data_IF_266457246765
#
_entry.id   IF_266457246765
#
_cell.length_a   1.000
_cell.length_b   1.000
_cell.length_c   1.000
_cell.angle_alpha   90.00
_cell.angle_beta   90.00
_cell.angle_gamma   90.00
#
_symmetry.space_group_name_H-M   'P 1'
#
loop_
_entity.id
_entity.type
_entity.pdbx_description
1 polymer ?
#
# COMPACT_ATOMS: atom_id res chain seq x y z
N UNK A 1 23.26 -17.86 11.18
CA UNK A 1 23.85 -16.10 11.71
C UNK A 1 22.05 -15.55 12.02
N UNK A 2 21.65 -14.61 12.04
CA UNK A 2 20.09 -14.01 12.01
C UNK A 2 20.61 -12.94 10.97
N UNK A 3 19.23 -12.53 9.76
CA UNK A 3 19.40 -11.67 8.73
C UNK A 3 19.80 -9.90 9.45
N UNK A 4 20.38 -9.44 8.84
CA UNK A 4 20.56 -8.15 9.19
C UNK A 4 18.74 -7.48 9.56
N UNK A 5 18.77 -6.43 10.49
CA UNK A 5 17.86 -5.96 10.97
C UNK A 5 18.30 -4.59 10.43
N UNK A 6 17.45 -4.72 9.07
CA UNK A 6 17.59 -3.85 7.88
C UNK A 6 15.74 -2.87 8.07
N UNK A 7 15.59 -1.88 7.19
CA UNK A 7 14.37 -1.71 6.65
C UNK A 7 13.43 -2.30 5.98
N UNK A 8 14.15 -3.13 5.43
CA UNK A 8 13.13 -4.09 4.09
C UNK A 8 12.73 -5.09 4.97
N UNK A 9 13.16 -5.84 5.94
CA UNK A 9 13.24 -6.82 6.85
C UNK A 9 11.89 -6.27 8.09
N UNK A 10 11.86 -4.95 8.18
CA UNK A 10 10.85 -4.64 8.95
C UNK A 10 9.58 -4.07 8.38
N UNK A 11 9.91 -3.74 7.11
CA UNK A 11 9.01 -3.54 6.27
C UNK A 11 8.00 -4.95 6.37
N UNK A 12 8.68 -6.23 6.23
CA UNK A 12 8.20 -7.41 5.66
C UNK A 12 7.37 -8.32 6.92
N UNK A 13 7.82 -7.50 8.28
CA UNK A 13 7.12 -7.73 9.50
C UNK A 13 6.25 -7.24 10.42
N UNK A 14 5.99 -5.90 9.32
CA UNK A 14 5.07 -4.90 10.35
C UNK A 14 4.14 -5.08 9.14
N UNK A 15 3.39 -6.66 8.54
CA UNK A 15 2.35 -6.36 7.99
C UNK A 15 2.50 -5.17 6.17
N UNK A 16 3.66 -4.99 6.02
CA UNK A 16 4.07 -4.44 4.60
C UNK A 16 3.70 -2.99 4.99
N UNK A 17 3.81 -2.20 6.56
CA UNK A 17 3.98 -1.20 6.69
C UNK A 17 5.24 -0.03 5.58
N UNK A 18 4.29 1.32 5.07
CA UNK A 18 5.14 2.20 4.61
C UNK A 18 6.29 2.15 5.09
N UNK A 19 7.38 2.39 4.32
CA UNK A 19 8.93 2.60 4.75
C UNK A 19 8.81 3.92 5.40
N UNK A 20 8.16 5.02 5.14
CA UNK A 20 8.38 6.40 5.31
C UNK A 20 7.87 6.51 6.68
N UNK A 21 7.14 6.08 7.30
CA UNK A 21 5.96 5.64 8.59
C UNK A 21 7.35 4.26 9.26
N UNK A 22 7.52 3.21 9.23
CA UNK A 22 8.60 2.76 9.55
C UNK A 22 9.68 4.06 10.03
N UNK A 23 10.33 4.67 8.86
CA UNK A 23 11.12 5.60 9.22
C UNK A 23 10.87 6.38 10.64
N UNK A 24 9.46 7.34 10.27
CA UNK A 24 8.77 8.31 11.11
C UNK A 24 8.44 7.57 12.60
N UNK A 25 8.72 5.73 12.93
CA UNK A 25 8.62 5.09 14.25
C UNK A 25 9.84 5.16 14.72
N UNK A 26 11.14 4.86 13.91
CA UNK A 26 12.55 4.92 14.84
C UNK A 26 12.64 6.20 15.02
N UNK A 27 12.47 7.50 13.93
CA UNK A 27 12.86 8.89 14.56
C UNK A 27 12.16 9.20 15.24
N UNK A 28 11.02 9.77 15.38
CA UNK A 28 10.45 10.10 16.29
C UNK A 28 10.11 8.58 18.12
N UNK A 29 10.29 7.50 18.09
CA UNK A 29 10.70 6.74 18.95
C UNK A 29 9.04 6.33 19.57
N UNK A 30 8.53 5.63 18.21
CA UNK A 30 7.36 5.58 18.85
C UNK A 30 6.68 3.72 18.44
N UNK A 31 8.22 3.49 18.90
CA UNK A 31 8.38 1.56 18.53
C UNK A 31 9.17 0.61 19.62
N UNK A 32 8.73 -0.04 20.48
CA UNK A 32 9.16 -0.69 21.12
C UNK A 32 10.18 -2.16 20.21
N UNK A 33 11.38 -2.05 20.29
CA UNK A 33 11.87 -3.51 19.77
C UNK A 33 12.15 -3.12 18.69
N UNK A 34 12.24 -2.22 17.83
CA UNK A 34 12.41 -1.75 16.60
C UNK A 34 14.00 -1.36 16.21
N UNK A 35 14.87 -2.42 15.87
CA UNK A 35 16.38 -2.10 16.03
C UNK A 35 16.53 -1.71 14.77
N UNK A 36 17.78 -1.21 14.36
CA UNK A 36 18.31 -0.58 12.82
C UNK A 36 19.76 -1.59 12.73
N UNK A 37 20.47 -2.57 12.33
CA UNK A 37 21.75 -3.06 12.77
C UNK A 37 22.44 -2.85 10.98
N UNK A 38 21.23 -2.23 10.57
CA UNK A 38 21.78 -2.09 8.62
C UNK A 38 20.89 -1.25 8.22
N UNK A 39 21.96 -0.20 7.50
CA UNK A 39 21.46 1.07 6.70
C UNK A 39 21.44 0.16 5.36
N UNK A 40 21.37 -0.85 5.27
CA UNK A 40 20.96 -1.26 3.60
C UNK A 40 20.17 -0.70 3.07
N UNK A 41 19.54 -0.17 1.41
CA UNK A 41 18.48 0.46 1.11
C UNK A 41 17.24 -0.31 0.88
N UNK A 42 16.27 0.48 1.63
CA UNK A 42 15.29 -0.66 1.17
C UNK A 42 14.82 -1.01 -0.40
N UNK A 43 14.26 -2.32 -0.42
CA UNK A 43 14.01 -3.13 -2.05
C UNK A 43 13.09 -1.86 -2.96
N UNK A 44 13.28 -1.66 -3.64
CA UNK A 44 12.62 -0.78 -4.33
C UNK A 44 11.30 -0.94 -4.45
N UNK A 45 11.00 -2.17 -5.01
CA UNK A 45 10.17 -2.81 -5.27
C UNK A 45 9.85 -3.83 -4.37
N UNK A 46 8.24 -4.29 -3.27
CA UNK A 46 7.65 -5.22 -2.36
C UNK A 46 6.96 -5.88 -3.47
N UNK A 47 6.99 -7.30 -3.92
CA UNK A 47 6.61 -7.71 -4.67
C UNK A 47 4.76 -7.89 -3.93
N UNK A 48 4.89 -8.44 -2.71
CA UNK A 48 3.97 -8.44 -1.83
C UNK A 48 2.77 -7.44 -1.76
N UNK A 49 3.67 -6.11 -1.27
CA UNK A 49 2.91 -5.06 -1.71
C UNK A 49 2.43 -4.31 -2.95
N UNK A 50 3.13 -4.75 -4.20
CA UNK A 50 2.47 -4.40 -5.20
C UNK A 50 1.09 -5.14 -6.20
N UNK A 51 1.21 -7.00 -5.17
CA UNK A 51 -0.06 -7.28 -5.74
C UNK A 51 -1.05 -7.12 -4.26
N UNK A 52 -0.44 -6.18 -3.31
CA UNK A 52 -2.18 -6.15 -2.12
C UNK A 52 -2.12 -4.98 -1.48
N UNK A 53 -1.33 -4.28 -2.13
CA UNK A 53 -1.38 -2.35 -1.79
C UNK A 53 -1.47 -1.90 -3.19
N UNK A 54 -2.22 -2.42 -4.33
CA UNK A 54 -2.26 -1.21 -5.15
C UNK A 54 -3.63 -0.65 -4.79
N UNK A 55 -3.15 0.73 -4.24
CA UNK A 55 -4.73 1.28 -4.46
C UNK A 55 -5.32 1.51 -5.87
N UNK A 56 -6.21 0.52 -6.45
CA UNK A 56 -6.98 0.62 -7.42
C UNK A 56 -7.14 2.00 -8.10
N UNK A 57 -6.85 2.09 -9.01
CA UNK A 57 -6.71 3.01 -9.92
C UNK A 57 -8.23 3.72 -10.12
N UNK A 58 -8.74 4.81 -10.48
CA UNK A 58 -9.79 5.01 -10.14
C UNK A 58 -9.79 4.88 -11.44
N UNK A 59 -11.17 4.18 -12.07
CA UNK A 59 -11.76 4.14 -13.38
C UNK A 59 -12.19 5.60 -13.82
N UNK A 60 -11.41 5.62 -15.35
CA UNK A 60 -11.60 6.35 -16.11
C UNK A 60 -13.26 7.10 -15.89
N UNK A 61 -13.02 8.59 -16.09
CA UNK A 61 -14.68 8.94 -16.13
C UNK A 61 -14.93 9.29 -17.59
N UNK A 62 -15.92 8.45 -17.82
CA UNK A 62 -16.54 8.13 -19.06
C UNK A 62 -16.98 9.38 -19.62
N UNK A 63 -17.15 10.58 -18.82
CA UNK A 63 -17.35 11.82 -19.63
C UNK A 63 -18.62 11.99 -19.99
N UNK A 64 -19.28 10.84 -19.50
CA UNK A 64 -21.18 10.73 -20.35
C UNK A 64 -21.26 10.87 -19.03
N UNK A 65 -22.62 11.98 -18.90
CA UNK A 65 -23.74 11.98 -18.22
C UNK A 65 -25.12 12.15 -18.86
N UNK A 66 -26.56 11.30 -18.25
CA UNK A 66 -27.83 11.72 -18.89
C UNK A 66 -28.20 12.88 -18.28
N UNK A 67 -28.20 13.95 -19.53
CA UNK A 67 -29.36 14.65 -19.13
C UNK A 67 -30.83 15.38 -19.09
N UNK A 68 -31.53 14.10 -19.40
CA UNK A 68 -33.04 14.06 -19.58
C UNK A 68 -33.18 12.76 -18.60
N UNK A 69 -34.73 13.11 -18.18
CA UNK A 69 -35.35 11.88 -17.28
C UNK A 69 -35.40 10.81 -18.68
N UNK A 70 -35.26 9.63 -17.81
CA UNK A 70 -35.16 8.01 -18.47
C UNK A 70 -34.27 8.14 -19.96
N UNK A 71 -33.00 8.77 -19.78
CA UNK A 71 -31.76 8.64 -21.01
C UNK A 71 -31.23 7.22 -20.96
N UNK A 72 -30.94 6.86 -19.83
CA UNK A 72 -30.61 5.90 -19.70
C UNK A 72 -31.14 4.74 -18.21
N UNK A 73 -31.51 3.52 -18.66
CA UNK A 73 -32.03 2.84 -17.38
C UNK A 73 -30.83 1.01 -17.25
N UNK A 74 -30.28 0.94 -16.15
CA UNK A 74 -29.51 0.21 -16.08
C UNK A 74 -30.43 -0.81 -15.47
N UNK A 75 -30.77 -2.13 -16.25
CA UNK A 75 -31.27 -3.16 -15.12
C UNK A 75 -30.25 -4.26 -14.74
N UNK A 76 -30.06 -4.74 -13.63
CA UNK A 76 -29.80 -5.76 -13.78
C UNK A 76 -29.98 -7.28 -13.30
N UNK A 77 -29.31 -8.51 -13.84
CA UNK A 77 -30.01 -9.54 -13.48
C UNK A 77 -29.43 -9.95 -12.15
N UNK A 78 -30.16 -10.67 -11.02
CA UNK A 78 -30.08 -11.42 -9.95
C UNK A 78 -30.42 -12.65 -9.92
N UNK A 79 -29.18 -13.63 -9.86
CA UNK A 79 -29.22 -15.06 -9.78
C UNK A 79 -29.76 -15.52 -8.74
#
# INVERSE_FOLDING_TARGET
>A
ATLPQDLSLWHRRTMHHNVAGLKRVLRDDLGTGLLLDSQAAPVPVCEPCLAGKMHARSFPLTGTVTTRVLALVHGDLSE
#
